data_IF_139943643229
#
_entry.id   IF_139943643229
#
_cell.length_a   1.000
_cell.length_b   1.000
_cell.length_c   1.000
_cell.angle_alpha   90.00
_cell.angle_beta   90.00
_cell.angle_gamma   90.00
#
_symmetry.space_group_name_H-M   'P 1'
#
loop_
_entity.id
_entity.type
_entity.pdbx_description
1 polymer ?
#
# COMPACT_ATOMS: atom_id res chain seq x y z
N UNK A 1 39.39 -9.63 15.63
CA UNK A 1 37.90 -10.43 16.04
C UNK A 1 36.84 -9.83 16.61
N UNK A 2 36.41 -9.61 15.77
CA UNK A 2 34.33 -8.42 16.53
C UNK A 2 33.75 -9.57 17.24
N UNK A 3 33.60 -9.36 18.46
CA UNK A 3 32.32 -10.42 18.50
C UNK A 3 31.15 -10.35 17.52
N UNK A 4 30.21 -11.71 16.68
CA UNK A 4 29.19 -11.44 16.27
C UNK A 4 27.90 -10.36 17.33
N UNK A 5 27.61 -9.20 16.29
CA UNK A 5 26.65 -8.12 17.07
C UNK A 5 25.49 -9.26 17.48
N UNK A 6 25.08 -9.58 18.69
CA UNK A 6 23.88 -10.41 19.37
C UNK A 6 22.69 -9.82 18.46
N UNK A 7 22.17 -10.84 17.61
CA UNK A 7 20.47 -10.32 16.93
C UNK A 7 19.86 -10.16 17.97
N UNK A 8 19.27 -8.90 17.71
CA UNK A 8 17.85 -7.88 18.40
C UNK A 8 16.83 -9.14 18.15
N UNK A 9 15.88 -8.91 19.46
CA UNK A 9 14.70 -9.79 19.26
C UNK A 9 13.39 -8.73 19.15
N UNK A 10 13.09 -8.24 17.66
CA UNK A 10 12.06 -7.70 17.46
C UNK A 10 10.84 -8.07 17.70
N UNK A 11 9.63 -7.94 18.20
CA UNK A 11 8.45 -8.03 18.26
C UNK A 11 7.56 -7.30 17.14
N UNK A 12 6.96 -7.65 16.48
CA UNK A 12 5.99 -7.01 15.50
C UNK A 12 4.42 -6.90 16.03
N UNK A 13 3.67 -6.27 15.91
CA UNK A 13 2.91 -6.19 16.51
C UNK A 13 1.48 -5.12 15.48
N UNK A 14 0.61 -6.49 15.02
CA UNK A 14 -0.07 -6.11 13.33
C UNK A 14 -1.24 -6.42 13.91
N UNK A 15 -2.55 -5.86 13.08
CA UNK A 15 -3.92 -6.20 12.86
C UNK A 15 -4.30 -7.65 12.84
N UNK A 16 -3.50 -7.91 11.49
CA UNK A 16 -3.93 -9.40 10.85
C UNK A 16 -2.64 -9.58 9.57
N UNK A 17 -2.66 -10.48 9.11
CA UNK A 17 -1.79 -10.98 8.26
C UNK A 17 -2.35 -10.59 6.69
N UNK A 18 -1.29 -10.02 5.96
CA UNK A 18 -1.93 -9.15 4.68
C UNK A 18 -0.83 -9.68 3.70
N UNK A 19 -1.46 -9.53 2.16
CA UNK A 19 -0.10 -10.23 1.16
C UNK A 19 0.91 -8.93 0.80
N UNK A 20 1.08 -7.81 1.76
CA UNK A 20 2.19 -6.73 1.64
C UNK A 20 2.87 -6.66 2.92
N UNK A 21 2.56 -6.85 4.33
CA UNK A 21 3.49 -7.14 5.50
C UNK A 21 3.97 -8.81 5.16
N UNK A 22 3.52 -9.66 4.97
CA UNK A 22 3.46 -11.13 5.45
C UNK A 22 4.66 -11.32 4.80
N UNK A 23 4.85 -11.16 3.21
CA UNK A 23 6.35 -11.47 2.65
C UNK A 23 7.07 -10.70 3.34
N UNK A 24 6.83 -9.19 3.51
CA UNK A 24 8.12 -8.96 3.92
C UNK A 24 8.76 -8.97 5.16
N UNK A 25 7.89 -9.45 6.23
CA UNK A 25 8.55 -10.36 7.71
C UNK A 25 9.30 -11.67 7.21
N UNK A 26 8.37 -12.21 5.85
CA UNK A 26 9.33 -13.48 5.77
C UNK A 26 10.89 -13.32 4.86
N UNK A 27 10.96 -12.11 3.69
CA UNK A 27 12.07 -11.63 3.87
C UNK A 27 13.03 -11.18 4.73
N UNK A 28 12.47 -10.33 6.00
CA UNK A 28 13.81 -9.92 6.62
C UNK A 28 13.61 -11.54 8.07
N UNK A 29 12.89 -12.20 7.74
CA UNK A 29 13.47 -13.56 9.05
C UNK A 29 14.64 -14.30 7.96
N UNK A 30 14.42 -14.47 6.39
CA UNK A 30 15.80 -15.25 5.42
C UNK A 30 16.55 -13.95 5.59
N UNK A 31 16.94 -12.95 5.38
CA UNK A 31 17.63 -11.72 4.94
C UNK A 31 18.49 -10.81 5.74
N UNK A 32 18.01 -10.96 7.18
CA UNK A 32 18.52 -9.76 8.29
C UNK A 32 18.61 -10.41 9.59
N UNK A 33 20.20 -11.03 9.65
CA UNK A 33 20.62 -11.80 10.60
C UNK A 33 20.57 -11.18 11.72
N UNK A 34 20.65 -9.75 11.91
CA UNK A 34 20.92 -8.67 13.15
C UNK A 34 19.50 -8.65 14.01
N UNK A 35 17.81 -9.29 13.31
CA UNK A 35 17.15 -9.00 13.68
C UNK A 35 16.18 -10.60 14.23
N UNK A 36 15.94 -11.35 15.75
CA UNK A 36 15.01 -12.32 15.27
C UNK A 36 13.80 -12.02 15.37
N UNK A 37 12.79 -11.80 14.25
CA UNK A 37 11.74 -11.48 14.68
C UNK A 37 10.75 -12.60 15.01
N UNK A 38 9.47 -11.92 15.75
CA UNK A 38 8.41 -12.30 15.84
C UNK A 38 6.85 -11.89 15.95
N UNK A 39 6.20 -12.09 15.07
CA UNK A 39 5.21 -11.30 14.49
C UNK A 39 3.92 -11.34 15.83
N UNK A 40 3.15 -10.87 16.34
CA UNK A 40 1.89 -10.68 17.40
C UNK A 40 0.45 -10.72 16.42
N UNK A 41 0.12 -11.38 15.89
CA UNK A 41 -1.03 -10.53 14.96
C UNK A 41 -2.03 -10.93 15.76
N UNK A 42 -3.11 -10.03 16.39
CA UNK A 42 -3.87 -9.47 16.97
C UNK A 42 -5.74 -10.34 16.41
N UNK A 43 -5.56 -11.02 15.17
CA UNK A 43 -6.49 -11.29 14.54
C UNK A 43 -6.49 -11.88 12.97
N UNK A 44 -7.48 -12.67 12.80
CA UNK A 44 -6.39 -14.58 11.45
C UNK A 44 -7.31 -13.92 10.58
N UNK A 45 -7.80 -12.42 10.50
CA UNK A 45 -8.57 -12.23 9.05
C UNK A 45 -7.71 -12.21 8.00
N UNK A 46 -8.07 -12.45 6.80
CA UNK A 46 -7.00 -12.65 5.51
C UNK A 46 -6.23 -14.30 5.25
N UNK A 47 -6.76 -15.33 6.46
CA UNK A 47 -6.09 -16.33 6.12
C UNK A 47 -6.94 -16.90 6.17
N UNK A 48 -8.22 -17.00 6.18
CA UNK A 48 -9.69 -17.67 5.83
C UNK A 48 -10.25 -16.87 5.16
N UNK A 49 -11.08 -17.66 4.24
CA UNK A 49 -12.15 -16.94 3.26
C UNK A 49 -12.96 -15.72 4.12
N UNK A 50 -12.91 -14.35 3.81
CA UNK A 50 -13.91 -13.19 4.96
C UNK A 50 -14.64 -12.63 3.66
N UNK A 51 -15.78 -11.82 4.11
CA UNK A 51 -16.31 -11.73 3.38
C UNK A 51 -16.36 -9.66 3.64
N UNK A 52 -15.50 -9.27 2.04
CA UNK A 52 -15.40 -7.71 2.07
C UNK A 52 -16.35 -7.21 1.31
N UNK A 53 -17.09 -6.30 2.79
CA UNK A 53 -18.28 -5.54 2.69
C UNK A 53 -18.29 -4.62 1.05
N UNK A 54 -17.01 -4.10 0.79
CA UNK A 54 -16.62 -3.23 -0.11
C UNK A 54 -16.21 -3.76 -1.61
N UNK A 55 -15.96 -4.88 -1.77
CA UNK A 55 -15.38 -5.74 -2.70
C UNK A 55 -17.02 -6.47 -3.26
N UNK A 56 -17.70 -6.97 -1.87
CA UNK A 56 -18.99 -7.45 -2.11
C UNK A 56 -18.56 -8.79 -2.26
N UNK A 57 -17.67 -9.66 -1.86
CA UNK A 57 -17.36 -10.79 -2.72
C UNK A 57 -16.47 -11.18 -0.97
N UNK A 58 -16.25 -12.65 -1.01
CA UNK A 58 -16.12 -13.73 -0.11
C UNK A 58 -14.68 -13.95 -0.65
N UNK A 59 -13.50 -14.15 0.44
CA UNK A 59 -12.28 -14.30 -0.69
C UNK A 59 -10.70 -14.35 0.08
N UNK A 60 -10.47 -15.30 0.45
CA UNK A 60 -8.87 -15.31 0.88
C UNK A 60 -7.86 -15.00 -0.12
N UNK A 61 -6.33 -14.32 0.28
CA UNK A 61 -5.51 -14.30 -0.35
C UNK A 61 -5.20 -15.55 -0.66
N UNK A 62 -4.58 -15.63 -2.18
CA UNK A 62 -4.44 -16.75 -2.42
C UNK A 62 -2.72 -17.18 -2.81
N UNK A 63 -2.44 -16.31 -1.75
CA UNK A 63 -0.19 -16.81 -1.68
C UNK A 63 -0.49 -16.99 0.23
N UNK A 64 0.74 -17.42 0.26
CA UNK A 64 0.84 -18.08 1.21
C UNK A 64 1.02 -16.37 2.36
N UNK A 65 0.57 -16.71 3.36
CA UNK A 65 0.92 -15.38 4.80
C UNK A 65 1.61 -15.88 5.55
N UNK A 66 1.75 -17.05 6.32
CA UNK A 66 2.14 -17.43 7.42
C UNK A 66 3.36 -18.33 7.47
N UNK A 67 3.93 -19.12 6.60
CA UNK A 67 4.87 -19.54 6.53
C UNK A 67 6.59 -19.06 6.48
N UNK A 68 7.69 -18.94 6.67
CA UNK A 68 9.34 -18.78 6.40
C UNK A 68 9.08 -17.46 7.40
N UNK A 69 8.32 -17.31 8.88
CA UNK A 69 8.92 -16.55 9.85
C UNK A 69 8.14 -17.28 10.96
N UNK A 70 8.61 -16.46 12.03
CA UNK A 70 8.37 -16.85 13.82
C UNK A 70 6.76 -15.67 13.77
N UNK A 71 5.46 -16.61 14.05
CA UNK A 71 4.43 -15.63 14.33
C UNK A 71 3.56 -16.62 15.11
N UNK A 72 2.91 -15.66 15.70
CA UNK A 72 1.65 -16.58 17.16
C UNK A 72 0.59 -15.45 16.67
N UNK A 73 -0.81 -16.14 16.77
CA UNK A 73 -2.40 -15.42 17.16
C UNK A 73 -2.49 -15.15 18.16
N UNK A 74 -2.84 -13.94 18.99
CA UNK A 74 -3.53 -13.50 20.46
C UNK A 74 -4.77 -13.32 20.04
N UNK A 75 -5.09 -14.30 21.08
CA UNK A 75 -6.56 -14.43 21.37
C UNK A 75 -7.28 -13.02 21.24
N UNK A 76 -8.38 -12.83 20.81
CA UNK A 76 -9.16 -11.59 20.53
C UNK A 76 -10.45 -12.17 20.91
N UNK A 77 -10.93 -11.14 22.60
CA UNK A 77 -11.43 -11.43 23.50
C UNK A 77 -12.83 -10.33 22.91
N UNK A 78 -12.59 -9.58 21.58
CA UNK A 78 -13.87 -8.46 21.28
C UNK A 78 -15.23 -9.20 21.14
N UNK A 79 -16.32 -8.76 21.18
CA UNK A 79 -17.27 -9.01 20.97
C UNK A 79 -17.78 -9.11 19.72
N UNK A 80 -17.51 -8.34 18.63
CA UNK A 80 -17.31 -7.74 17.11
C UNK A 80 -15.76 -7.16 16.71
N UNK A 81 -15.24 -8.64 16.63
CA UNK A 81 -13.76 -8.79 16.09
C UNK A 81 -13.63 -7.92 14.76
N UNK A 82 -12.51 -7.08 14.01
CA UNK A 82 -12.92 -6.48 13.34
C UNK A 82 -11.35 -5.23 13.12
N UNK A 83 -11.48 -4.77 12.19
CA UNK A 83 -10.27 -3.44 11.49
C UNK A 83 -10.90 -2.11 11.62
N UNK A 84 -12.04 -1.97 11.90
CA UNK A 84 -13.31 -0.87 11.25
C UNK A 84 -13.57 -0.04 12.79
N UNK A 85 -13.04 -0.43 13.98
CA UNK A 85 -13.38 -0.04 15.11
C UNK A 85 -12.32 -0.14 16.34
N UNK A 86 -12.11 0.64 16.94
CA UNK A 86 -11.68 0.53 18.21
C UNK A 86 -11.52 -0.48 19.47
N UNK A 87 -13.10 -1.16 19.54
CA UNK A 87 -13.25 -2.14 20.52
C UNK A 87 -12.77 -3.20 19.74
N UNK A 88 -12.88 -3.84 18.10
CA UNK A 88 -12.66 -4.99 17.74
C UNK A 88 -11.53 -5.36 17.39
N UNK A 89 -9.83 -5.18 18.30
CA UNK A 89 -9.00 -5.34 18.57
C UNK A 89 -9.26 -5.62 20.68
N UNK A 90 -9.18 -6.41 20.96
CA UNK A 90 -9.11 -7.10 22.16
C UNK A 90 -8.14 -8.11 22.44
N UNK A 91 -6.79 -7.93 23.14
CA UNK A 91 -6.61 -9.42 22.79
C UNK A 91 -5.19 -8.95 24.45
N UNK A 92 -5.88 -9.46 25.61
CA UNK A 92 -5.72 -9.24 26.89
C UNK A 92 -4.23 -9.73 27.01
N UNK A 93 -3.55 -10.68 26.29
CA UNK A 93 -2.73 -11.88 26.38
C UNK A 93 -1.52 -11.18 25.78
N UNK A 94 -1.78 -10.51 24.92
CA UNK A 94 -0.38 -9.66 24.20
C UNK A 94 0.14 -9.28 25.07
N UNK A 95 0.32 -8.79 26.07
CA UNK A 95 1.17 -8.18 26.97
C UNK A 95 2.40 -9.22 28.23
N UNK A 96 1.39 -10.04 28.00
CA UNK A 96 2.22 -11.55 29.18
C UNK A 96 2.96 -12.34 28.10
N UNK A 97 2.75 -12.48 26.90
CA UNK A 97 3.12 -12.97 26.08
C UNK A 97 4.65 -12.00 25.23
N UNK A 98 4.11 -11.10 25.45
CA UNK A 98 5.59 -10.25 24.70
C UNK A 98 6.46 -10.37 26.27
N UNK A 99 5.93 -10.46 27.90
CA UNK A 99 7.20 -10.43 28.42
C UNK A 99 7.50 -11.96 29.05
N UNK A 100 6.88 -13.01 28.49
CA UNK A 100 7.80 -14.34 28.21
C UNK A 100 8.90 -13.91 27.35
N UNK A 101 8.46 -13.68 25.70
CA UNK A 101 9.23 -13.32 24.59
C UNK A 101 10.34 -12.55 24.88
N UNK A 102 10.28 -11.66 25.92
CA UNK A 102 11.20 -10.46 26.19
C UNK A 102 12.13 -10.17 24.95
N UNK A 103 11.02 -8.48 23.93
CA UNK A 103 11.89 -8.15 22.74
C UNK A 103 12.51 -7.57 23.19
N UNK A 104 13.61 -6.69 22.70
CA UNK A 104 14.63 -5.72 22.70
C UNK A 104 13.34 -4.37 22.06
N UNK A 105 13.06 -4.70 20.99
CA UNK A 105 12.11 -3.48 20.83
C UNK A 105 10.55 -4.05 19.71
N UNK A 106 9.86 -3.45 19.73
CA UNK A 106 8.20 -3.68 19.43
C UNK A 106 8.12 -2.73 18.12
N UNK A 107 8.03 -3.24 17.18
CA UNK A 107 7.59 -2.55 15.51
C UNK A 107 5.50 -2.90 15.96
N UNK A 108 5.04 -1.08 16.08
CA UNK A 108 3.94 -1.54 16.13
C UNK A 108 2.88 -0.40 15.34
N UNK A 109 2.17 -1.70 14.51
CA UNK A 109 1.30 -1.44 13.26
C UNK A 109 0.32 -0.23 13.71
N UNK A 110 0.43 0.91 14.10
CA UNK A 110 -0.65 1.96 14.45
C UNK A 110 -1.08 2.30 15.67
N UNK A 111 -2.45 2.99 16.01
CA UNK A 111 -2.42 2.82 17.24
C UNK A 111 -4.24 2.63 17.44
N UNK A 112 -5.01 2.52 16.67
CA UNK A 112 -6.22 2.34 16.80
C UNK A 112 -7.34 1.57 17.61
N UNK A 113 -6.10 0.97 18.78
CA UNK A 113 -6.89 -0.30 19.24
C UNK A 113 -7.01 -0.40 20.55
N UNK A 114 -7.67 -0.98 21.43
CA UNK A 114 -7.72 -1.02 22.39
C UNK A 114 -6.36 -2.09 23.19
N UNK A 115 -6.00 -2.66 22.26
CA UNK A 115 -5.12 -3.91 22.33
C UNK A 115 -3.44 -3.10 22.11
N UNK A 116 -3.56 -1.92 20.89
CA UNK A 116 -2.87 -0.97 21.00
C UNK A 116 -2.19 -0.03 22.09
N UNK A 117 -3.30 1.12 22.78
CA UNK A 117 -3.17 2.06 23.91
C UNK A 117 -2.71 0.46 25.40
N UNK A 118 -3.16 -0.25 25.30
CA UNK A 118 -2.75 -1.20 26.58
C UNK A 118 -1.09 -1.08 25.98
N UNK A 119 -0.71 -1.62 25.21
CA UNK A 119 0.51 -2.25 24.61
C UNK A 119 1.77 -0.67 25.08
N UNK A 120 1.24 0.28 24.31
CA UNK A 120 1.82 1.46 24.16
C UNK A 120 1.82 2.08 25.94
N UNK A 121 0.74 2.13 26.55
CA UNK A 121 1.27 2.23 28.20
C UNK A 121 2.06 1.01 28.96
N UNK A 122 1.62 0.10 29.04
CA UNK A 122 2.67 -1.10 28.94
C UNK A 122 4.31 -0.79 28.98
N UNK A 123 4.32 -0.49 27.87
CA UNK A 123 5.86 -0.63 27.03
C UNK A 123 6.45 0.67 27.63
N UNK A 124 5.85 1.62 27.86
CA UNK A 124 6.38 2.94 28.63
C UNK A 124 6.88 2.45 30.31
N UNK A 125 6.00 1.89 30.59
CA UNK A 125 6.23 1.53 32.13
C UNK A 125 7.33 0.58 32.53
N UNK A 126 7.77 -0.15 31.68
CA UNK A 126 8.56 -1.16 31.54
C UNK A 126 10.05 -0.69 30.52
N UNK A 127 9.73 0.64 30.34
CA UNK A 127 11.55 0.87 29.36
C UNK A 127 10.90 0.19 27.93
N UNK A 128 10.54 -0.67 27.73
CA UNK A 128 10.42 -0.79 26.22
C UNK A 128 10.37 0.08 25.20
N UNK A 129 11.15 -0.22 24.45
CA UNK A 129 11.07 0.70 23.27
C UNK A 129 10.57 0.02 22.26
N UNK A 130 10.02 1.42 21.51
CA UNK A 130 8.49 1.41 20.27
C UNK A 130 8.94 1.85 19.30
N UNK A 131 8.46 1.21 18.24
CA UNK A 131 8.83 1.98 16.99
C UNK A 131 7.81 1.89 16.65
N UNK A 132 7.03 2.91 15.88
CA UNK A 132 5.89 3.82 14.93
C UNK A 132 6.06 3.04 13.76
N UNK A 133 4.85 2.01 13.08
CA UNK A 133 4.64 2.39 11.99
C UNK A 133 2.99 2.39 11.26
N UNK A 134 2.93 3.43 10.24
CA UNK A 134 1.53 4.19 10.06
C UNK A 134 2.00 5.05 9.14
N UNK A 135 0.72 5.33 8.17
CA UNK A 135 0.62 5.55 6.86
C UNK A 135 -0.29 6.63 6.86
N UNK A 136 -0.42 7.46 7.79
CA UNK A 136 -1.04 8.59 7.32
C UNK A 136 -0.33 9.57 6.82
N UNK A 137 -1.60 10.74 6.04
CA UNK A 137 -0.72 11.95 5.66
C UNK A 137 -1.68 13.47 6.17
N UNK A 138 -1.15 14.06 5.45
CA UNK A 138 -2.19 15.37 5.46
C UNK A 138 -3.11 15.97 4.15
N UNK A 139 -2.37 14.78 2.87
CA UNK A 139 -3.03 15.65 1.28
C UNK A 139 -4.49 15.52 1.67
N UNK A 140 -4.53 16.56 1.04
CA UNK A 140 -6.30 16.97 0.97
C UNK A 140 -6.98 17.27 2.28
N UNK A 141 -6.21 17.19 3.64
CA UNK A 141 -6.90 17.58 4.65
C UNK A 141 -6.85 18.81 4.54
N UNK A 142 -7.65 20.23 5.34
CA UNK A 142 -7.48 21.09 5.84
C UNK A 142 -6.69 21.53 7.29
N UNK A 143 -6.31 22.44 7.91
CA UNK A 143 -5.46 22.34 8.90
C UNK A 143 -6.67 21.69 9.96
N UNK A 144 -5.63 20.64 10.46
CA UNK A 144 -6.10 19.70 11.79
C UNK A 144 -6.51 21.09 13.13
N UNK A 145 -7.60 21.02 13.80
CA UNK A 145 -7.70 21.20 14.91
C UNK A 145 -6.90 21.06 16.29
N UNK A 146 -6.44 21.87 17.35
CA UNK A 146 -5.65 21.93 18.31
C UNK A 146 -6.09 20.78 19.04
N UNK A 147 -7.57 20.52 18.95
CA UNK A 147 -8.31 19.74 19.81
C UNK A 147 -7.98 17.77 19.21
N UNK A 148 -7.37 17.93 17.79
CA UNK A 148 -7.02 16.74 17.19
C UNK A 148 -5.52 16.72 17.55
N UNK A 149 -4.80 17.48 17.45
CA UNK A 149 -3.74 17.78 17.22
C UNK A 149 -2.62 17.35 18.42
N UNK A 150 -3.02 18.47 19.44
CA UNK A 150 -2.58 17.79 20.82
C UNK A 150 -2.58 16.83 21.45
N UNK A 151 -3.69 15.61 21.38
CA UNK A 151 -3.57 14.20 22.13
C UNK A 151 -2.51 13.45 21.08
N UNK A 152 -2.63 13.43 19.45
CA UNK A 152 -2.16 12.48 19.01
C UNK A 152 -0.46 13.26 19.16
N UNK A 153 0.01 14.84 19.25
CA UNK A 153 1.43 14.31 19.74
C UNK A 153 1.81 14.16 21.19
N UNK A 154 0.97 13.78 22.04
CA UNK A 154 1.31 13.27 23.10
C UNK A 154 1.69 11.85 23.44
N UNK A 155 0.83 11.00 22.24
CA UNK A 155 0.61 9.66 22.24
C UNK A 155 2.17 9.84 21.19
N UNK A 156 2.17 10.28 19.90
CA UNK A 156 3.83 10.07 19.34
C UNK A 156 4.83 10.35 20.09
N UNK A 157 4.80 10.89 21.34
CA UNK A 157 6.42 11.10 22.24
C UNK A 157 6.63 10.01 23.01
N UNK A 158 5.67 8.81 22.87
CA UNK A 158 5.90 7.59 23.75
C UNK A 158 6.29 6.96 22.89
N UNK A 159 6.88 6.86 21.45
CA UNK A 159 7.58 6.12 20.44
C UNK A 159 9.12 6.43 20.41
N UNK A 160 9.74 5.78 20.65
CA UNK A 160 11.32 6.20 19.94
C UNK A 160 11.89 6.26 18.69
N UNK A 161 11.12 5.64 17.86
CA UNK A 161 11.66 5.58 16.53
C UNK A 161 10.34 5.59 15.60
N UNK A 162 10.00 6.18 14.22
CA UNK A 162 9.41 6.24 13.50
C UNK A 162 9.57 5.78 11.90
N UNK A 163 9.01 4.10 11.89
CA UNK A 163 8.83 3.81 10.26
C UNK A 163 8.28 4.62 9.45
N UNK A 164 8.68 5.79 8.66
CA UNK A 164 7.73 6.27 7.74
C UNK A 164 8.15 5.86 6.35
N UNK A 165 6.86 5.70 5.80
CA UNK A 165 6.61 5.07 4.86
C UNK A 165 6.96 5.62 3.10
N UNK A 166 6.88 6.87 3.32
CA UNK A 166 7.31 7.87 2.40
C UNK A 166 6.84 9.64 3.29
N UNK A 167 7.18 10.33 2.16
CA UNK A 167 7.38 11.95 2.25
C UNK A 167 5.97 12.74 2.78
N UNK A 168 5.04 12.19 2.28
CA UNK A 168 3.89 12.67 2.89
C UNK A 168 3.49 12.37 3.88
N UNK A 169 4.08 11.01 4.25
CA UNK A 169 3.68 10.31 5.39
C UNK A 169 4.97 10.64 6.50
N UNK A 170 6.04 11.36 6.25
CA UNK A 170 6.88 12.20 7.15
C UNK A 170 6.63 13.30 7.67
N UNK A 171 6.16 14.07 6.31
CA UNK A 171 5.62 15.35 6.97
C UNK A 171 4.53 15.64 7.49
N UNK A 172 3.91 14.45 7.85
CA UNK A 172 2.61 14.18 8.76
C UNK A 172 3.38 14.04 10.07
N UNK A 173 4.37 13.23 10.51
CA UNK A 173 4.34 13.28 11.53
C UNK A 173 5.61 14.36 12.15
N UNK A 174 6.69 15.22 10.96
CA UNK A 174 6.71 16.33 11.57
C UNK A 174 5.92 17.94 11.70
N UNK A 175 4.46 17.50 11.33
CA UNK A 175 3.37 18.14 11.49
C UNK A 175 3.03 18.37 13.23
N UNK A 176 2.90 16.85 13.81
CA UNK A 176 2.37 16.53 14.80
C UNK A 176 3.86 16.76 16.30
N UNK A 177 4.92 17.35 15.45
CA UNK A 177 5.95 17.38 16.24
C UNK A 177 7.05 16.66 16.76
N UNK A 178 7.07 15.40 15.84
CA UNK A 178 8.12 14.46 15.99
C UNK A 178 9.34 15.33 15.36
N UNK A 179 10.71 14.50 15.93
CA UNK A 179 11.97 15.50 15.48
C UNK A 179 12.10 14.46 14.37
N UNK A 180 13.24 15.34 13.71
CA UNK A 180 13.69 14.34 12.39
C UNK A 180 14.87 13.17 12.54
N UNK A 181 15.09 13.46 13.41
CA UNK A 181 16.44 11.87 14.42
C UNK A 181 15.46 10.91 14.35
N UNK A 182 14.04 10.90 15.19
CA UNK A 182 13.34 9.81 15.32
C UNK A 182 12.38 9.12 14.27
N UNK A 183 12.70 10.09 12.50
CA UNK A 183 12.09 9.70 11.44
C UNK A 183 13.19 8.83 10.67
N UNK A 184 12.67 8.01 10.08
CA UNK A 184 13.63 6.73 9.42
C UNK A 184 12.74 6.04 8.35
N UNK A 185 13.59 6.56 6.95
CA UNK A 185 12.38 5.73 5.29
C UNK A 185 12.62 4.51 5.89
N UNK A 186 11.22 4.14 6.27
CA UNK A 186 11.01 2.42 5.59
C UNK A 186 9.91 2.55 4.71
N UNK A 187 10.15 2.69 3.53
CA UNK A 187 8.97 2.93 2.26
C UNK A 187 8.11 1.32 2.33
N UNK A 188 7.17 2.18 1.96
CA UNK A 188 5.70 0.88 1.25
C UNK A 188 6.69 0.05 0.57
N UNK A 189 6.82 -1.23 0.36
CA UNK A 189 6.78 -1.47 -0.71
C UNK A 189 5.81 -3.02 -0.68
N UNK A 190 6.28 -3.64 -2.19
CA UNK A 190 5.25 -5.21 -2.40
C UNK A 190 6.05 -6.02 -2.75
N UNK A 191 5.86 -7.35 -2.74
CA UNK A 191 6.60 -8.72 -3.13
C UNK A 191 7.17 -8.50 -4.73
N UNK A 192 8.89 -7.47 -5.23
CA UNK A 192 9.03 -7.20 -6.36
C UNK A 192 9.52 -8.28 -7.07
N UNK A 193 9.49 -9.70 -6.48
CA UNK A 193 9.62 -11.13 -7.16
C UNK A 193 8.32 -11.25 -7.45
N UNK A 194 6.89 -11.31 -7.27
CA UNK A 194 5.77 -11.75 -7.19
C UNK A 194 5.21 -10.84 -8.88
N UNK A 195 5.79 -9.51 -8.44
CA UNK A 195 4.97 -8.46 -9.47
C UNK A 195 6.41 -8.18 -10.44
N UNK A 196 7.53 -9.20 -10.95
CA UNK A 196 8.32 -9.30 -11.93
C UNK A 196 7.82 -9.66 -13.01
N UNK A 197 8.12 -9.02 -14.38
CA UNK A 197 7.23 -9.90 -15.36
C UNK A 197 8.24 -10.80 -15.92
N UNK A 198 7.49 -12.32 -16.45
CA UNK A 198 7.66 -13.49 -16.38
C UNK A 198 7.23 -13.89 -17.63
N UNK A 199 7.95 -14.75 -18.48
CA UNK A 199 7.06 -15.32 -20.01
C UNK A 199 6.03 -16.14 -19.27
N UNK A 200 5.44 -16.69 -18.55
CA UNK A 200 3.85 -16.88 -18.28
C UNK A 200 2.73 -16.00 -17.70
N UNK A 201 3.39 -14.65 -17.04
CA UNK A 201 2.51 -13.32 -17.03
C UNK A 201 2.35 -12.41 -18.80
N UNK A 202 2.96 -12.98 -18.96
CA UNK A 202 3.13 -12.17 -20.42
C UNK A 202 2.32 -12.95 -21.56
N UNK A 203 2.61 -14.29 -21.52
CA UNK A 203 1.85 -14.88 -21.64
C UNK A 203 0.21 -15.11 -21.64
N UNK A 204 -0.17 -14.88 -20.26
CA UNK A 204 -1.36 -14.70 -20.10
C UNK A 204 -1.95 -13.07 -20.15
N UNK A 205 -1.23 -11.98 -20.13
CA UNK A 205 -1.76 -10.53 -20.37
C UNK A 205 -1.86 -10.77 -21.96
N UNK A 206 -1.02 -11.36 -22.96
CA UNK A 206 -0.97 -11.54 -24.28
C UNK A 206 -2.55 -11.96 -24.84
N UNK A 207 -2.74 -13.35 -23.82
CA UNK A 207 -4.62 -14.03 -24.07
C UNK A 207 -5.16 -13.42 -23.66
N UNK A 208 -5.42 -12.40 -22.54
CA UNK A 208 -6.53 -11.44 -22.31
C UNK A 208 -6.80 -10.49 -23.15
N UNK A 209 -5.81 -10.24 -23.65
CA UNK A 209 -5.56 -8.81 -24.63
C UNK A 209 -6.21 -9.57 -26.12
N UNK A 210 -5.99 -10.65 -26.42
CA UNK A 210 -6.47 -11.31 -27.61
C UNK A 210 -8.04 -11.47 -27.17
N UNK A 211 -8.46 -12.12 -25.87
CA UNK A 211 -9.76 -12.61 -26.07
C UNK A 211 -10.38 -11.50 -25.09
N UNK A 212 -10.22 -10.10 -25.03
CA UNK A 212 -11.02 -8.88 -25.25
C UNK A 212 -11.02 -7.85 -26.32
N UNK A 213 -10.46 -8.57 -27.79
CA UNK A 213 -10.36 -7.88 -29.13
C UNK A 213 -9.01 -6.62 -28.81
N UNK A 214 -8.52 -6.07 -27.48
CA UNK A 214 -7.54 -5.26 -27.57
C UNK A 214 -6.53 -4.70 -28.19
N UNK A 215 -5.85 -6.05 -29.06
CA UNK A 215 -5.20 -6.18 -30.00
C UNK A 215 -4.99 -4.98 -30.98
N UNK A 216 -3.39 -4.14 -30.26
CA UNK A 216 -3.22 -2.45 -31.26
C UNK A 216 -3.71 -1.92 -30.65
N UNK A 217 -4.54 -1.74 -29.32
CA UNK A 217 -4.33 -0.76 -28.82
C UNK A 217 -3.73 -0.67 -27.55
N UNK A 218 -3.92 0.51 -26.92
CA UNK A 218 -3.04 0.94 -25.78
C UNK A 218 -4.51 1.00 -24.42
N UNK A 219 -3.38 0.61 -23.19
CA UNK A 219 -5.01 0.24 -22.56
C UNK A 219 -4.88 1.41 -21.00
N UNK A 220 -5.27 2.20 -21.04
CA UNK A 220 -5.46 2.41 -19.91
C UNK A 220 -6.19 1.30 -18.79
N UNK A 221 -5.79 1.17 -17.26
CA UNK A 221 -6.07 0.19 -16.38
C UNK A 221 -6.75 1.00 -15.37
N UNK A 222 -7.73 0.50 -14.59
CA UNK A 222 -7.73 0.39 -13.57
C UNK A 222 -7.81 -0.74 -12.53
N UNK A 223 -7.10 -0.66 -11.33
CA UNK A 223 -7.53 -1.70 -10.81
C UNK A 223 -7.60 -1.56 -9.39
N UNK A 224 -8.95 -2.40 -8.55
CA UNK A 224 -9.21 -2.25 -7.54
C UNK A 224 -10.36 -2.09 -6.85
N UNK A 225 -11.28 -1.79 -5.57
CA UNK A 225 -12.43 -1.28 -5.57
C UNK A 225 -13.07 -0.33 -6.30
N UNK A 226 -14.02 -0.68 -6.74
CA UNK A 226 -14.93 0.11 -7.38
C UNK A 226 -16.35 1.37 -6.49
N UNK A 227 -15.05 1.87 -5.64
CA UNK A 227 -15.91 2.86 -4.89
C UNK A 227 -15.76 3.96 -5.46
N UNK A 228 -16.75 4.94 -4.64
CA UNK A 228 -16.92 6.33 -4.63
C UNK A 228 -15.63 7.73 -4.57
N UNK A 229 -14.99 6.45 -3.52
CA UNK A 229 -13.72 7.21 -2.67
C UNK A 229 -12.45 7.08 -3.94
N UNK A 230 -12.73 6.21 -5.07
CA UNK A 230 -11.54 6.01 -5.67
C UNK A 230 -11.55 6.45 -7.43
N UNK A 231 -12.57 6.81 -7.57
CA UNK A 231 -13.32 8.20 -8.53
C UNK A 231 -13.20 7.03 -9.57
N UNK A 232 -13.78 5.98 -10.01
CA UNK A 232 -13.58 5.07 -11.29
C UNK A 232 -14.79 5.80 -12.10
N UNK A 233 -15.86 6.59 -11.82
CA UNK A 233 -16.70 6.80 -13.02
C UNK A 233 -16.36 8.49 -13.20
N UNK A 234 -15.39 8.94 -12.37
CA UNK A 234 -14.82 10.39 -12.76
C UNK A 234 -14.04 10.35 -14.00
N UNK A 235 -12.65 9.12 -13.63
CA UNK A 235 -12.03 8.64 -14.57
C UNK A 235 -13.02 8.20 -16.01
N UNK A 236 -13.66 7.41 -15.81
CA UNK A 236 -14.72 6.82 -16.99
C UNK A 236 -15.00 8.42 -17.63
N UNK A 237 -15.67 9.28 -17.10
CA UNK A 237 -16.06 10.27 -17.63
C UNK A 237 -14.90 10.86 -18.47
N UNK A 238 -14.04 10.98 -17.76
CA UNK A 238 -13.10 11.77 -18.35
C UNK A 238 -12.31 10.97 -19.74
N UNK A 239 -12.61 9.83 -19.81
CA UNK A 239 -11.79 9.12 -20.82
C UNK A 239 -13.16 9.20 -22.02
N UNK A 240 -14.22 9.15 -21.73
CA UNK A 240 -15.82 9.03 -22.59
C UNK A 240 -15.36 10.98 -23.02
N UNK A 241 -15.12 11.79 -22.50
CA UNK A 241 -15.09 13.27 -22.87
C UNK A 241 -13.64 13.28 -24.07
N UNK A 242 -12.73 12.66 -23.80
CA UNK A 242 -11.46 12.63 -24.90
C UNK A 242 -11.71 11.80 -25.67
N UNK A 243 -12.19 10.47 -25.75
CA UNK A 243 -12.97 9.96 -26.95
C UNK A 243 -11.75 9.10 -27.68
N UNK A 244 -10.23 9.20 -26.75
CA UNK A 244 -8.82 8.80 -27.34
C UNK A 244 -9.18 7.12 -28.45
N UNK A 245 -8.57 8.13 -29.76
CA UNK A 245 -8.43 7.07 -30.55
C UNK A 245 -7.15 5.61 -30.08
N UNK A 246 -7.58 4.57 -31.03
CA UNK A 246 -6.87 3.23 -30.48
C UNK A 246 -6.54 2.88 -29.25
N UNK A 247 -7.02 3.19 -28.21
CA UNK A 247 -7.43 3.33 -26.75
C UNK A 247 -8.40 2.46 -26.04
N UNK A 248 -8.15 1.70 -25.31
CA UNK A 248 -9.04 1.05 -24.15
C UNK A 248 -9.21 1.45 -22.95
N UNK A 249 -10.32 1.50 -22.33
CA UNK A 249 -9.90 1.68 -20.66
C UNK A 249 -10.49 -0.15 -20.29
N UNK A 250 -9.96 -0.24 -18.85
CA UNK A 250 -10.03 -1.69 -18.20
C UNK A 250 -10.03 -1.22 -17.16
N UNK A 251 -11.60 -2.01 -16.27
CA UNK A 251 -11.37 -1.50 -14.93
C UNK A 251 -11.19 -3.17 -14.41
N UNK A 252 -10.79 -3.39 -13.25
CA UNK A 252 -10.49 -4.78 -12.75
C UNK A 252 -10.45 -3.97 -11.09
N UNK A 253 -11.97 -5.49 -11.02
CA UNK A 253 -12.61 -5.40 -9.46
C UNK A 253 -14.15 -5.02 -9.41
N UNK A 254 -14.87 -4.98 -7.96
CA UNK A 254 -15.73 -4.88 -7.74
C UNK A 254 -16.20 -4.16 -6.77
N UNK A 255 -17.45 -3.40 -6.60
CA UNK A 255 -17.76 -2.40 -5.91
C UNK A 255 -19.08 -2.08 -6.29
N UNK A 256 -19.68 -0.96 -5.22
CA UNK A 256 -21.00 -0.13 -5.41
C UNK A 256 -21.30 0.36 -6.52
N UNK A 257 -19.92 1.39 -6.95
CA UNK A 257 -20.20 2.06 -8.81
C UNK A 257 -20.01 0.83 -9.55
N UNK A 258 -19.99 0.07 -9.66
CA UNK A 258 -20.30 -1.22 -10.80
C UNK A 258 -20.91 -0.67 -11.84
N UNK A 259 -22.68 -0.66 -11.10
CA UNK A 259 -23.52 -0.89 -12.18
C UNK A 259 -23.58 0.67 -12.72
N UNK A 260 -23.58 1.47 -11.74
CA UNK A 260 -23.68 2.79 -12.77
C UNK A 260 -22.28 2.93 -13.72
N UNK A 261 -21.21 2.73 -13.64
CA UNK A 261 -19.65 2.60 -14.73
C UNK A 261 -20.88 1.59 -15.89
N UNK A 262 -20.89 1.09 -15.82
CA UNK A 262 -21.71 -0.03 -17.03
C UNK A 262 -22.83 0.67 -17.82
N UNK A 263 -23.81 1.68 -16.88
CA UNK A 263 -24.66 2.38 -17.44
C UNK A 263 -23.94 3.49 -18.56
N UNK A 264 -23.11 3.94 -17.75
CA UNK A 264 -22.08 4.66 -18.41
C UNK A 264 -21.25 4.56 -19.45
N UNK A 265 -20.54 3.36 -19.57
CA UNK A 265 -19.81 2.74 -20.54
C UNK A 265 -21.21 2.55 -21.76
N UNK A 266 -22.27 2.23 -21.98
CA UNK A 266 -23.32 1.28 -22.54
C UNK A 266 -23.75 2.96 -23.42
N UNK A 267 -23.37 4.11 -22.86
CA UNK A 267 -23.55 5.14 -23.51
C UNK A 267 -23.12 5.50 -24.32
N UNK A 268 -21.87 4.91 -24.49
CA UNK A 268 -20.57 5.33 -25.70
C UNK A 268 -20.15 4.27 -26.25
N UNK A 269 -21.25 3.27 -26.72
CA UNK A 269 -20.39 1.73 -27.47
C UNK A 269 -19.24 1.52 -28.67
N UNK A 270 -19.20 2.71 -28.98
CA UNK A 270 -18.25 3.11 -29.91
C UNK A 270 -16.34 3.17 -29.29
N UNK A 271 -16.88 3.31 -27.77
CA UNK A 271 -15.33 3.21 -26.89
C UNK A 271 -14.96 1.72 -26.32
N UNK A 272 -14.31 1.26 -26.16
CA UNK A 272 -13.69 0.15 -25.89
C UNK A 272 -13.43 0.49 -24.30
N UNK A 273 -14.70 -0.06 -24.00
CA UNK A 273 -14.81 -0.15 -21.90
C UNK A 273 -14.72 -1.38 -21.51
N UNK A 274 -13.76 -2.37 -20.96
CA UNK A 274 -13.83 -3.60 -20.54
C UNK A 274 -13.74 -3.41 -18.74
N UNK A 275 -14.76 -4.41 -18.84
CA UNK A 275 -14.91 -4.76 -16.79
C UNK A 275 -14.56 -6.48 -16.45
N UNK A 276 -13.32 -6.50 -15.60
CA UNK A 276 -12.90 -7.72 -15.55
C UNK A 276 -13.13 -7.44 -13.32
N UNK A 277 -13.37 -9.09 -13.51
CA UNK A 277 -13.73 -9.14 -11.96
C UNK A 277 -12.75 -8.62 -10.95
N UNK A 278 -12.92 -8.55 -9.88
CA UNK A 278 -11.75 -8.98 -9.04
C UNK A 278 -10.81 -10.15 -9.40
N UNK A 279 -9.24 -9.59 -9.38
CA UNK A 279 -8.19 -10.39 -9.65
C UNK A 279 -7.73 -10.56 -8.15
N UNK A 280 -6.72 -11.67 -8.00
CA UNK A 280 -6.34 -12.08 -6.67
C UNK A 280 -5.08 -11.61 -7.26
N UNK A 281 -4.00 -12.19 -5.82
CA UNK A 281 -2.75 -11.76 -5.94
C UNK A 281 -2.40 -12.51 -6.95
N UNK A 282 -2.52 -13.76 -7.85
CA UNK A 282 -1.93 -14.71 -8.18
C UNK A 282 -2.38 -14.53 -10.04
N UNK A 283 -3.60 -13.75 -10.32
CA UNK A 283 -4.08 -12.92 -11.44
C UNK A 283 -3.40 -11.62 -11.65
N UNK A 284 -3.38 -10.83 -10.57
CA UNK A 284 -3.37 -9.39 -10.57
C UNK A 284 -2.30 -9.11 -11.87
N UNK A 285 -0.51 -9.76 -11.39
CA UNK A 285 0.33 -9.28 -12.31
C UNK A 285 -0.04 -9.11 -13.90
N UNK A 286 -0.61 -10.21 -14.07
CA UNK A 286 -1.09 -10.24 -15.56
C UNK A 286 -1.90 -8.91 -16.18
N UNK A 287 -2.49 -8.68 -15.10
CA UNK A 287 -3.71 -7.68 -15.26
C UNK A 287 -2.89 -6.29 -15.66
N UNK A 288 -1.80 -6.33 -14.90
CA UNK A 288 -0.65 -4.82 -15.00
C UNK A 288 -0.11 -4.89 -15.99
N UNK A 289 0.41 -6.34 -16.31
CA UNK A 289 1.31 -6.43 -17.77
C UNK A 289 -0.25 -6.09 -19.07
N UNK A 290 -1.10 -5.87 -19.23
CA UNK A 290 -1.55 -5.84 -20.28
C UNK A 290 -1.98 -4.47 -20.43
N UNK A 291 -1.97 -3.79 -19.28
CA UNK A 291 -1.72 -2.05 -19.38
C UNK A 291 -0.13 -1.12 -20.01
N UNK A 292 -0.39 0.09 -20.64
CA UNK A 292 0.43 0.82 -20.86
C UNK A 292 0.39 2.29 -19.72
N UNK A 293 -0.41 2.57 -19.40
CA UNK A 293 -1.15 3.25 -18.10
C UNK A 293 -1.79 2.84 -16.98
N UNK A 294 -1.56 2.63 -15.81
CA UNK A 294 -2.23 2.51 -14.85
C UNK A 294 -2.90 3.81 -14.27
N UNK A 295 -3.97 3.89 -14.00
CA UNK A 295 -5.03 4.90 -13.39
C UNK A 295 -5.23 4.72 -12.16
N UNK A 296 -4.90 5.70 -10.49
CA UNK A 296 -5.76 5.83 -9.43
C UNK A 296 -5.97 7.09 -9.08
N UNK A 297 -7.04 7.58 -9.43
CA UNK A 297 -7.56 8.89 -9.39
C UNK A 297 -8.14 9.16 -7.66
N UNK A 298 -8.05 8.49 -6.83
CA UNK A 298 -8.45 8.13 -5.62
C UNK A 298 -8.90 9.34 -4.99
N UNK A 299 -9.33 9.80 -4.54
CA UNK A 299 -10.03 11.52 -3.58
C UNK A 299 -9.37 11.61 -2.24
N UNK A 300 -8.75 10.58 -1.60
CA UNK A 300 -8.23 11.17 -0.19
C UNK A 300 -7.84 9.90 0.65
N UNK A 301 -8.70 10.84 2.03
CA UNK A 301 -8.11 10.31 3.01
C UNK A 301 -8.15 8.47 3.45
N UNK A 302 -8.35 8.12 1.78
CA UNK A 302 -8.50 6.47 2.37
C UNK A 302 -7.39 5.59 1.39
N UNK A 303 -6.91 6.76 0.53
CA UNK A 303 -5.29 6.09 -0.19
C UNK A 303 -4.30 6.91 0.41
N UNK A 304 -3.99 6.02 1.59
CA UNK A 304 -3.05 6.13 2.52
C UNK A 304 -1.49 6.42 1.76
N UNK A 305 -1.09 5.21 0.61
CA UNK A 305 -0.17 5.34 -0.12
C UNK A 305 -0.40 5.07 -1.43
N UNK A 306 -1.28 3.82 -2.09
CA UNK A 306 -1.68 3.28 -2.89
C UNK A 306 -0.69 2.35 -3.42
N UNK A 307 -0.40 1.17 -2.73
CA UNK A 307 0.27 0.02 -2.97
C UNK A 307 -0.29 -0.53 -4.71
N UNK A 308 -0.88 0.19 -5.17
CA UNK A 308 -1.62 -0.71 -6.32
C UNK A 308 -0.62 0.27 -7.61
N UNK A 309 -0.10 1.37 -7.23
CA UNK A 309 0.88 2.09 -8.00
C UNK A 309 2.55 1.39 -8.05
N UNK A 310 3.21 1.04 -6.96
CA UNK A 310 3.77 -0.19 -6.19
C UNK A 310 3.70 -1.41 -7.68
N UNK A 311 2.82 -1.64 -7.32
CA UNK A 311 2.23 -3.22 -8.46
C UNK A 311 2.43 -3.28 -9.55
N UNK A 312 1.49 -1.93 -10.13
CA UNK A 312 1.83 -1.71 -11.52
C UNK A 312 3.27 -1.10 -12.27
N UNK A 313 3.85 -0.29 -11.32
CA UNK A 313 5.36 0.26 -11.47
C UNK A 313 6.92 -1.07 -11.62
N UNK A 314 6.17 -1.81 -10.80
CA UNK A 314 6.84 -3.37 -10.70
C UNK A 314 6.92 -3.97 -12.11
N UNK A 315 5.95 -3.80 -12.41
CA UNK A 315 5.09 -4.60 -14.22
C UNK A 315 5.99 -3.59 -14.91
N UNK A 316 6.57 -2.87 -15.33
CA UNK A 316 7.24 -1.33 -16.32
C UNK A 316 6.00 -0.33 -16.25
N UNK A 317 4.73 -0.16 -15.74
CA UNK A 317 3.66 0.44 -16.03
C UNK A 317 3.61 1.29 -15.30
N UNK A 318 3.81 2.95 -16.13
CA UNK A 318 3.72 4.42 -15.40
C UNK A 318 2.14 4.50 -15.09
N UNK A 319 2.44 5.50 -14.07
CA UNK A 319 1.06 5.61 -13.01
C UNK A 319 0.82 6.96 -13.49
N UNK A 320 -0.99 7.18 -13.77
CA UNK A 320 -1.23 9.06 -13.45
C UNK A 320 -2.40 8.31 -12.15
N UNK A 321 -1.90 9.79 -11.80
CA UNK A 321 -2.44 9.41 -9.83
C UNK A 321 -3.22 11.08 -9.85
N UNK A 322 -4.00 11.06 -8.54
CA UNK A 322 -4.28 12.21 -7.86
C UNK A 322 -3.33 12.63 -6.62
N UNK A 323 -3.15 14.38 -6.78
CA UNK A 323 -2.56 14.66 -5.91
C UNK A 323 -2.60 14.32 -4.29
N UNK A 324 -3.81 13.48 -3.99
CA UNK A 324 -3.99 13.19 -2.83
C UNK A 324 -3.72 11.28 -2.41
N UNK A 325 -3.43 10.76 -3.15
CA UNK A 325 -2.71 9.66 -3.60
C UNK A 325 -1.52 9.70 -2.51
N UNK A 326 -0.63 8.70 -1.47
CA UNK A 326 0.07 9.28 -0.43
C UNK A 326 1.33 9.11 -1.14
N UNK A 327 1.49 8.13 -2.31
CA UNK A 327 3.03 7.51 -2.46
C UNK A 327 3.09 8.40 -3.89
N UNK A 328 2.07 9.93 -3.84
CA UNK A 328 2.70 10.25 -5.41
C UNK A 328 3.83 11.08 -5.37
N UNK A 329 3.83 11.53 -4.23
CA UNK A 329 5.63 12.24 -4.42
C UNK A 329 6.84 11.52 -4.13
N UNK A 330 6.69 10.52 -3.73
CA UNK A 330 7.36 9.31 -3.59
C UNK A 330 7.77 9.00 -5.30
N UNK A 331 6.72 8.13 -6.26
CA UNK A 331 6.82 7.29 -6.53
C UNK A 331 6.72 8.28 -8.60
N UNK A 332 5.63 9.34 -8.12
CA UNK A 332 5.42 9.91 -9.19
C UNK A 332 6.14 11.29 -9.49
N UNK A 333 6.69 11.24 -10.45
CA UNK A 333 7.45 12.48 -11.25
C UNK A 333 7.13 12.48 -12.96
N UNK A 334 6.20 13.97 -12.70
CA UNK A 334 5.30 14.13 -14.16
C UNK A 334 6.01 14.15 -15.11
N UNK A 335 5.83 13.12 -15.93
CA UNK A 335 6.51 13.26 -17.66
C UNK A 335 7.56 12.36 -17.35
N UNK A 336 7.84 11.90 -16.27
CA UNK A 336 8.98 10.88 -15.63
C UNK A 336 8.98 9.64 -16.22
N UNK A 337 7.96 9.34 -14.26
CA UNK A 337 7.89 7.99 -13.94
C UNK A 337 6.32 7.84 -13.79
N UNK A 338 5.41 9.20 -14.50
CA UNK A 338 3.72 9.13 -14.25
C UNK A 338 3.55 10.53 -14.39
N UNK A 339 2.04 10.76 -13.58
CA UNK A 339 1.53 11.90 -14.04
C UNK A 339 0.65 12.05 -12.92
N UNK A 340 0.78 13.56 -12.63
CA UNK A 340 0.16 14.08 -11.34
C UNK A 340 -1.30 15.05 -11.56
N UNK A 341 -2.53 14.54 -11.20
CA UNK A 341 -3.39 15.88 -11.83
C UNK A 341 -4.03 16.23 -9.87
N UNK A 342 -4.63 17.10 -10.12
CA UNK A 342 -5.59 17.56 -9.02
C UNK A 342 -6.60 16.96 -8.37
N UNK A 343 -6.96 16.57 -7.60
CA UNK A 343 -8.25 15.43 -7.22
C UNK A 343 -9.39 16.83 -7.31
N UNK A 344 -10.14 16.36 -7.07
CA UNK A 344 -12.02 17.09 -7.47
C UNK A 344 -11.98 17.94 -8.59
N UNK A 345 -10.63 18.25 -9.45
CA UNK A 345 -11.03 18.59 -10.62
C UNK A 345 -10.31 17.58 -12.32
N UNK A 346 -11.81 17.98 -12.90
CA UNK A 346 -11.96 16.93 -14.17
C UNK A 346 -10.99 17.47 -15.38
N UNK A 347 -11.12 18.73 -15.29
CA UNK A 347 -9.99 19.03 -16.14
C UNK A 347 -8.43 18.65 -16.15
N UNK A 348 -8.07 18.73 -15.01
CA UNK A 348 -6.78 18.31 -14.49
C UNK A 348 -6.56 16.95 -14.73
N UNK A 349 -7.59 15.90 -14.54
CA UNK A 349 -7.82 14.64 -14.57
C UNK A 349 -7.57 14.65 -16.64
N UNK A 350 -8.59 14.99 -17.20
CA UNK A 350 -8.37 15.06 -18.79
C UNK A 350 -7.43 15.38 -19.34
N UNK A 351 -6.64 16.77 -18.83
CA UNK A 351 -5.31 16.95 -19.51
C UNK A 351 -4.30 16.45 -19.28
N UNK A 352 -4.28 15.68 -17.75
CA UNK A 352 -3.17 14.85 -17.62
C UNK A 352 -3.13 13.54 -18.45
N UNK A 353 -4.60 13.02 -18.28
CA UNK A 353 -4.91 11.73 -19.05
C UNK A 353 -4.22 11.73 -20.76
N UNK A 354 -4.88 12.96 -21.23
CA UNK A 354 -4.20 13.34 -22.67
C UNK A 354 -2.66 13.63 -22.66
N UNK A 355 -2.17 13.93 -22.05
CA UNK A 355 -0.86 14.15 -21.88
C UNK A 355 -0.12 12.71 -21.76
N UNK A 356 -0.62 11.85 -20.67
CA UNK A 356 -0.04 10.53 -20.38
C UNK A 356 -0.28 9.34 -22.00
N UNK A 357 -1.43 9.91 -22.38
CA UNK A 357 -1.64 9.01 -23.43
C UNK A 357 -0.69 9.24 -24.80
N UNK A 358 -0.67 10.70 -25.15
CA UNK A 358 0.18 11.47 -25.96
C UNK A 358 1.67 10.92 -25.85
N UNK A 359 2.23 10.96 -25.02
CA UNK A 359 3.55 10.49 -24.66
C UNK A 359 3.74 9.20 -24.35
N UNK A 360 3.04 8.11 -23.83
CA UNK A 360 2.65 6.73 -24.55
C UNK A 360 2.93 6.51 -25.95
N UNK A 361 2.13 7.03 -26.58
CA UNK A 361 2.02 6.80 -28.37
C UNK A 361 3.18 6.56 -28.85
N UNK A 362 4.15 7.69 -28.27
CA UNK A 362 5.50 8.02 -29.04
C UNK A 362 6.66 6.71 -28.92
N UNK A 363 7.14 6.01 -29.61
CA UNK A 363 8.02 4.52 -28.67
C UNK A 363 9.25 4.67 -28.13
N UNK A 364 9.63 6.29 -28.41
CA UNK A 364 11.37 6.52 -27.81
C UNK A 364 10.25 7.03 -26.45
N UNK A 365 9.73 8.10 -26.46
CA UNK A 365 9.20 8.64 -25.10
C UNK A 365 8.70 7.35 -24.36
N UNK A 366 7.89 6.26 -24.76
CA UNK A 366 7.13 5.31 -24.16
C UNK A 366 8.59 4.20 -23.35
N UNK A 367 9.44 4.06 -23.83
CA UNK A 367 11.11 3.57 -23.61
C UNK A 367 11.90 3.94 -22.40
N UNK A 368 11.53 5.55 -22.61
CA UNK A 368 12.62 6.41 -21.53
C UNK A 368 11.26 6.45 -20.44
N UNK A 369 10.56 6.73 -20.21
CA UNK A 369 9.14 6.29 -19.30
C UNK A 369 9.38 5.02 -18.68
N UNK A 370 9.38 4.01 -19.24
CA UNK A 370 9.54 2.42 -18.80
C UNK A 370 10.80 2.40 -17.77
N UNK A 371 12.23 3.10 -18.48
CA UNK A 371 13.39 3.13 -17.54
C UNK A 371 13.18 3.84 -16.31
N UNK A 372 12.33 4.63 -16.73
CA UNK A 372 12.33 5.79 -15.33
C UNK A 372 11.92 4.89 -14.45
N UNK A 373 10.75 4.47 -15.12
CA UNK A 373 9.54 3.93 -13.48
C UNK A 373 10.67 2.30 -13.04
N UNK A 374 11.73 1.57 -14.15
CA UNK A 374 12.21 1.32 -13.05
C UNK A 374 12.92 1.15 -12.35
N UNK A 375 13.78 2.43 -12.69
CA UNK A 375 14.70 3.19 -11.95
C UNK A 375 14.30 3.25 -10.58
N UNK A 376 12.88 4.19 -11.02
CA UNK A 376 12.40 4.78 -9.78
C UNK A 376 11.80 3.35 -8.46
N UNK A 377 10.95 2.56 -9.05
CA UNK A 377 10.63 1.32 -8.28
C UNK A 377 11.66 0.23 -7.51
N UNK A 378 12.58 0.02 -8.36
CA UNK A 378 13.55 -0.47 -7.50
C UNK A 378 14.28 0.35 -6.21
N UNK A 379 13.79 1.09 -5.48
CA UNK A 379 14.30 1.57 -4.62
C UNK A 379 13.11 1.78 -3.46
N UNK A 380 11.51 1.04 -4.07
CA UNK A 380 10.83 0.91 -2.98
C UNK A 380 10.79 -1.15 -2.72
N UNK A 381 11.80 -1.61 -2.24
CA UNK A 381 11.69 -3.04 -2.18
C UNK A 381 12.08 -3.42 -0.49
N UNK A 382 11.82 -4.96 0.06
CA UNK A 382 12.03 -5.33 1.19
C UNK A 382 12.93 -5.05 1.50
N UNK A 383 14.25 -4.94 0.81
CA UNK A 383 15.66 -4.56 0.92
C UNK A 383 15.76 -3.29 1.91
N UNK A 384 15.51 -2.33 1.42
CA UNK A 384 14.90 -1.18 1.21
C UNK A 384 14.49 -0.62 2.31
N UNK A 385 13.76 -1.24 2.80
CA UNK A 385 12.36 -1.49 3.98
C UNK A 385 13.47 -1.66 4.98
N UNK A 386 13.84 -3.06 4.85
CA UNK A 386 14.46 -3.46 6.41
C UNK A 386 15.34 -2.95 6.16
N UNK A 387 16.31 -2.44 5.48
CA UNK A 387 17.62 -1.16 6.16
C UNK A 387 17.14 -0.18 6.60
N UNK A 388 16.16 0.48 6.27
CA UNK A 388 15.32 1.75 7.12
C UNK A 388 15.20 0.98 8.50
N UNK A 389 14.99 -0.07 8.63
CA UNK A 389 14.21 -0.48 10.55
C UNK A 389 15.25 -0.63 10.76
N UNK A 390 16.30 -1.39 10.03
CA UNK A 390 17.78 -1.62 10.96
C UNK A 390 18.06 0.06 11.50
N UNK A 391 18.30 0.70 10.46
CA UNK A 391 18.77 1.85 11.17
C UNK A 391 17.78 2.96 12.12
N UNK A 392 16.47 2.26 12.09
CA UNK A 392 15.99 2.29 12.84
C UNK A 392 15.87 2.36 14.48
N UNK A 393 16.24 0.76 14.54
CA UNK A 393 16.79 0.10 15.66
C UNK A 393 17.81 0.48 16.29
N UNK A 394 18.91 0.63 15.34
CA UNK A 394 20.41 1.55 15.62
C UNK A 394 20.26 2.86 16.39
N UNK A 395 19.28 3.37 16.27
CA UNK A 395 18.72 5.41 16.09
C UNK A 395 18.31 5.14 17.86
N UNK A 396 17.74 4.28 18.39
CA UNK A 396 17.51 3.86 19.57
C UNK A 396 19.03 3.71 20.70
N UNK A 397 18.52 4.92 21.93
CA UNK A 397 20.12 4.95 22.67
C UNK A 397 20.08 3.79 23.60
N UNK A 398 19.10 2.88 23.60
CA UNK A 398 19.36 2.03 24.70
C UNK A 398 19.21 0.85 24.51
N UNK A 399 19.14 0.35 23.02
CA UNK A 399 19.38 -0.83 22.04
C UNK A 399 20.63 -1.10 22.05
N UNK A 400 21.57 -1.55 23.22
CA UNK A 400 23.23 -2.40 22.99
C UNK A 400 23.09 -3.75 23.20
#
# INVERSE_FOLDING_TARGET
>A
MTRPAKSQRLAIVVSHPTQYYSPWFRWMAAHADAIHLRVFYLWNAGVNPTHDPQFGTTFAWDVDLLSGYDHEFVPNTSRTPGSDRFSGLRNPELLSRLAVWRPDAVLLFGYNYVTHLRLILWARLCGLPLIFRGDSHLLGRGRLSWTKRLPLSLLYRQFAAFATVGEANRAYFRAFGVPANKLFAVPHCVNADHFTPTDTTRAEADRLRTSLGLDGKRIVLFAGKLVSAKQPVELLKAFIHLAPENTALVFVGEGETRPALKILAASRPDLAVHFLPFANQTEIPARYLLADLFVLPSRGHYETWGLAVNEAMHMGVPALVSDRVGCQHDLVTDGETGWAFQADDNVSLETKLAAALAALAEPASRARIRAAVAARICLYTYKQATSGLLSALRGIPDLK
#
